data_IF_765430313213
#
_entry.id   IF_765430313213
#
_cell.length_a   1.000
_cell.length_b   1.000
_cell.length_c   1.000
_cell.angle_alpha   90.00
_cell.angle_beta   90.00
_cell.angle_gamma   90.00
#
_symmetry.space_group_name_H-M   'P 1'
#
loop_
_entity.id
_entity.type
_entity.pdbx_description
1 polymer ?
#
# COMPACT_ATOMS: atom_id res chain seq x y z
N UNK A 1 10.76 6.08 13.99
CA UNK A 1 9.83 4.83 13.99
C UNK A 1 8.84 4.46 14.41
N UNK A 2 7.68 5.06 13.74
CA UNK A 2 6.00 5.26 14.22
C UNK A 2 5.51 4.20 13.57
N UNK A 3 4.84 2.97 14.63
CA UNK A 3 4.47 2.16 14.44
C UNK A 3 3.03 2.09 13.31
N UNK A 4 2.80 2.87 12.32
CA UNK A 4 1.62 3.19 11.86
C UNK A 4 1.83 2.62 10.23
N UNK A 5 3.88 3.06 9.72
CA UNK A 5 3.79 2.72 8.77
C UNK A 5 4.37 1.51 8.18
N UNK A 6 5.34 0.58 9.32
CA UNK A 6 5.38 -0.55 9.67
C UNK A 6 4.37 -2.14 9.27
N UNK A 7 3.40 -1.14 9.99
CA UNK A 7 1.73 -2.29 10.53
C UNK A 7 1.21 -1.91 8.29
N UNK A 8 1.78 -0.64 8.04
CA UNK A 8 1.21 -1.03 6.27
C UNK A 8 2.08 -1.62 5.66
N UNK A 9 3.46 -1.79 5.73
CA UNK A 9 4.22 -2.21 5.20
C UNK A 9 4.10 -3.88 5.08
N UNK A 10 4.08 -4.13 6.57
CA UNK A 10 3.43 -5.81 6.43
C UNK A 10 2.32 -6.34 5.86
N UNK A 11 1.63 -5.09 6.01
CA UNK A 11 0.51 -5.71 5.27
C UNK A 11 0.27 -5.77 3.20
N UNK A 12 1.49 -5.23 2.64
CA UNK A 12 1.85 -5.34 1.76
C UNK A 12 2.41 -6.62 0.81
N UNK A 13 1.50 -7.15 0.79
CA UNK A 13 1.64 -9.00 -0.01
C UNK A 13 1.08 -8.65 -1.38
N UNK A 14 0.72 -9.61 -2.01
CA UNK A 14 0.68 -10.25 -3.06
C UNK A 14 -0.81 -10.36 -3.11
N UNK A 15 -1.87 -9.36 -4.29
CA UNK A 15 -2.79 -9.44 -4.03
C UNK A 15 -3.73 -8.32 -2.99
N UNK A 16 -2.73 -7.63 -2.76
CA UNK A 16 -3.61 -6.50 -1.48
C UNK A 16 -4.15 -5.27 -2.56
N UNK A 17 -4.76 -4.69 -2.33
CA UNK A 17 -5.47 -3.36 -2.63
C UNK A 17 -4.76 -1.95 -2.37
N UNK A 18 -4.34 -1.02 -2.97
CA UNK A 18 -3.53 -0.18 -2.86
C UNK A 18 -3.50 1.09 -3.36
N UNK A 19 -3.55 2.24 -3.23
CA UNK A 19 -3.44 3.52 -3.93
C UNK A 19 -1.96 4.30 -3.30
N UNK A 20 -2.25 5.32 -3.96
CA UNK A 20 -1.56 6.70 -4.22
C UNK A 20 -0.88 6.78 -2.29
N UNK A 21 0.20 6.87 -1.58
CA UNK A 21 0.70 7.70 -0.42
C UNK A 21 1.19 8.46 -0.29
N UNK A 22 1.47 9.02 0.92
CA UNK A 22 1.83 10.40 1.25
C UNK A 22 2.73 10.77 1.12
N UNK A 23 4.04 9.83 0.24
CA UNK A 23 5.03 10.15 -0.31
C UNK A 23 5.02 10.34 -1.64
N UNK A 24 3.59 9.98 -2.29
CA UNK A 24 4.02 9.88 -4.03
C UNK A 24 4.39 10.81 -4.96
N UNK A 25 5.50 10.92 -5.47
CA UNK A 25 5.87 11.59 -6.25
C UNK A 25 5.56 11.23 -8.07
N UNK A 26 5.01 10.54 -8.48
CA UNK A 26 4.91 9.66 -9.64
C UNK A 26 4.03 10.36 -10.25
N UNK A 27 3.69 11.01 -10.34
CA UNK A 27 2.71 11.68 -11.40
C UNK A 27 0.96 11.14 -11.33
N UNK A 28 0.37 10.68 -12.65
CA UNK A 28 -0.67 10.39 -12.99
C UNK A 28 -0.50 8.81 -12.92
N UNK A 29 0.71 8.12 -12.49
CA UNK A 29 0.86 6.57 -13.28
C UNK A 29 0.02 5.49 -12.42
N UNK A 30 -0.79 5.68 -11.12
CA UNK A 30 -1.63 5.46 -10.80
C UNK A 30 -3.54 5.35 -11.20
N UNK A 31 -3.35 6.08 -12.56
CA UNK A 31 -4.47 6.40 -13.29
C UNK A 31 -5.21 7.46 -12.80
N UNK A 32 -6.68 7.73 -13.50
CA UNK A 32 -7.77 8.49 -12.74
C UNK A 32 -8.13 8.10 -11.11
N UNK A 33 -8.71 9.13 -10.60
CA UNK A 33 -8.95 8.67 -9.29
C UNK A 33 -10.25 7.72 -8.78
N UNK A 34 -10.07 6.99 -8.08
CA UNK A 34 -9.33 6.88 -6.69
C UNK A 34 -8.02 6.32 -7.16
N UNK A 35 -7.55 5.84 -8.22
CA UNK A 35 -6.26 5.39 -8.69
C UNK A 35 -5.59 3.83 -8.04
N UNK A 36 -6.58 2.83 -8.34
CA UNK A 36 -6.31 1.48 -7.71
C UNK A 36 -5.81 0.80 -8.26
N UNK A 37 -5.01 -0.15 -7.32
CA UNK A 37 -3.41 -1.11 -8.01
C UNK A 37 -4.10 -2.20 -6.85
N UNK A 38 -2.77 -3.43 -7.55
CA UNK A 38 -2.84 -4.27 -7.02
C UNK A 38 -1.19 -4.85 -6.55
N UNK A 39 -0.98 -5.25 -5.63
CA UNK A 39 0.67 -5.81 -5.30
C UNK A 39 0.69 -6.97 -6.39
N UNK A 40 1.41 -7.19 -6.89
CA UNK A 40 1.95 -8.14 -7.51
C UNK A 40 3.56 -8.64 -7.44
N UNK A 41 3.80 -8.30 -6.36
CA UNK A 41 5.44 -8.70 -5.81
C UNK A 41 5.81 -8.33 -4.27
N UNK A 42 6.30 -9.52 -4.03
CA UNK A 42 6.60 -9.47 -2.84
C UNK A 42 7.44 -7.97 -2.84
N UNK A 43 7.50 -7.59 -1.16
CA UNK A 43 7.93 -6.44 -0.88
C UNK A 43 9.81 -6.80 -0.23
N UNK A 44 10.50 -6.39 -1.82
CA UNK A 44 12.32 -6.63 -1.19
C UNK A 44 12.56 -6.17 -0.07
N UNK A 45 14.12 -6.70 0.05
CA UNK A 45 14.61 -6.18 0.68
C UNK A 45 15.25 -4.57 0.88
N UNK A 46 15.94 -4.35 -0.59
CA UNK A 46 15.32 -3.16 -0.81
C UNK A 46 14.37 -1.35 -0.66
N UNK A 47 13.43 -2.59 0.08
CA UNK A 47 12.33 -1.47 0.06
C UNK A 47 11.57 -1.58 -0.86
N UNK A 48 11.58 -1.63 -2.03
CA UNK A 48 10.53 -1.47 -3.42
C UNK A 48 9.25 -2.43 -3.28
N UNK A 49 8.20 -2.66 -3.83
CA UNK A 49 7.08 -2.89 -4.05
C UNK A 49 6.65 -2.96 -5.12
N UNK A 50 6.30 -4.02 -6.10
CA UNK A 50 5.53 -4.40 -7.55
C UNK A 50 4.30 -3.79 -7.48
N UNK A 51 3.71 -3.28 -8.48
CA UNK A 51 1.90 -2.71 -8.35
C UNK A 51 1.86 -2.94 -9.68
N UNK A 52 0.70 -3.70 -10.26
CA UNK A 52 0.06 -3.72 -11.13
C UNK A 52 -1.40 -2.60 -11.18
N UNK A 53 -1.38 -1.51 -11.75
CA UNK A 53 -2.80 -0.64 -11.45
C UNK A 53 -4.02 -1.28 -12.61
N UNK A 54 -5.61 -0.47 -11.55
CA UNK A 54 -6.31 -1.09 -12.65
C UNK A 54 -6.23 -0.46 -14.20
N UNK A 55 -5.52 0.44 -14.72
CA UNK A 55 -5.09 0.95 -15.81
C UNK A 55 -4.27 -0.45 -16.51
N UNK A 56 -3.85 -1.18 -16.16
CA UNK A 56 -2.93 -2.72 -16.23
C UNK A 56 -1.48 -1.90 -16.61
N UNK A 57 -0.96 -0.70 -16.29
CA UNK A 57 0.18 -0.20 -16.33
C UNK A 57 0.55 -1.03 -14.78
N UNK A 58 2.08 -1.34 -14.77
CA UNK A 58 2.84 -1.46 -13.32
C UNK A 58 3.93 -1.46 -13.45
N UNK A 59 4.39 -1.01 -12.10
CA UNK A 59 5.78 -0.42 -12.03
C UNK A 59 5.94 -0.61 -10.47
N UNK A 60 7.65 -0.30 -9.48
CA UNK A 60 7.76 -0.50 -8.32
C UNK A 60 7.70 0.99 -7.40
N UNK A 61 7.23 0.82 -6.69
CA UNK A 61 7.01 1.88 -5.37
C UNK A 61 7.83 2.00 -4.20
N UNK A 62 7.90 2.67 -3.62
CA UNK A 62 8.80 2.66 -2.48
C UNK A 62 7.95 2.62 -1.20
N UNK A 63 8.46 1.09 -0.48
CA UNK A 63 7.77 1.02 1.17
C UNK A 63 8.66 0.69 2.07
N UNK A 64 9.69 2.10 2.65
CA UNK A 64 10.42 2.02 3.22
C UNK A 64 11.43 2.40 2.85
N UNK A 65 11.77 2.33 1.60
CA UNK A 65 12.91 3.03 1.01
C UNK A 65 12.94 3.96 1.25
N UNK A 66 14.53 4.81 1.63
CA UNK A 66 14.57 6.26 2.18
C UNK A 66 13.78 6.45 3.21
N UNK A 67 13.20 6.16 3.97
CA UNK A 67 12.00 6.10 5.01
C UNK A 67 10.76 6.71 4.42
N UNK A 68 10.47 6.41 2.73
CA UNK A 68 9.06 6.52 1.97
C UNK A 68 8.12 6.03 1.83
N UNK A 69 6.65 6.37 1.76
CA UNK A 69 5.81 4.99 1.49
C UNK A 69 4.89 5.55 0.43
N UNK A 70 5.07 5.31 -1.27
CA UNK A 70 4.44 5.92 -2.42
C UNK A 70 3.13 5.06 -1.96
N UNK A 71 3.13 4.15 -1.49
CA UNK A 71 1.40 3.35 -1.52
C UNK A 71 1.02 3.67 0.24
N UNK A 72 -0.39 3.30 0.13
CA UNK A 72 -0.99 2.89 1.18
C UNK A 72 -1.79 1.63 1.33
N UNK A 73 -2.68 1.30 2.22
CA UNK A 73 -3.82 0.40 2.02
C UNK A 73 -5.15 0.84 1.51
N UNK A 74 -5.52 0.83 0.23
CA UNK A 74 -6.91 0.89 -0.27
C UNK A 74 -8.20 1.13 0.43
N UNK A 75 -8.45 -0.65 1.00
CA UNK A 75 -8.88 -0.40 2.25
C UNK A 75 -8.11 -0.68 3.60
N UNK A 76 -8.85 -0.08 4.55
CA UNK A 76 -8.65 -0.47 6.15
C UNK A 76 -8.53 -1.85 5.95
N UNK A 77 -7.26 -2.78 7.07
CA UNK A 77 -7.96 -3.50 7.26
C UNK A 77 -9.36 -4.12 7.95
N UNK A 78 -9.54 -5.32 7.87
CA UNK A 78 -10.73 -5.54 8.24
C UNK A 78 -10.95 -5.33 9.44
N UNK A 79 -11.70 -4.09 10.25
CA UNK A 79 -11.83 -3.81 11.68
C UNK A 79 -12.12 -5.39 12.26
N UNK A 80 -10.93 -5.44 13.44
CA UNK A 80 -11.28 -6.68 14.58
C UNK A 80 -12.33 -6.08 15.37
N UNK A 81 -13.81 -6.70 14.76
CA UNK A 81 -14.73 -6.55 15.43
C UNK A 81 -14.78 -6.20 16.86
N UNK A 82 -14.30 -5.26 17.29
CA UNK A 82 -15.00 -4.91 18.80
C UNK A 82 -15.36 -5.80 19.77
N UNK A 83 -15.23 -6.88 20.63
CA UNK A 83 -15.53 -7.59 20.81
C UNK A 83 -16.25 -6.30 22.31
N UNK A 84 -18.00 -6.62 21.82
CA UNK A 84 -18.56 -5.72 22.57
C UNK A 84 -18.71 -6.37 24.18
N UNK A 85 -18.34 -5.61 24.84
CA UNK A 85 -18.34 -6.01 26.27
C UNK A 85 -19.75 -5.81 26.90
N UNK A 86 -20.61 -6.83 26.57
CA UNK A 86 -21.97 -6.05 27.43
C UNK A 86 -21.72 -6.33 28.79
N UNK A 87 -21.64 -4.89 29.49
CA UNK A 87 -21.87 -4.73 30.73
C UNK A 87 -23.19 -4.74 31.56
#
# INVERSE_FOLDING_TARGET
MDGFHDYDSAMMKIGTRVMRGVDWKWGDQDGPAPGLGRVIGELGEDGWIRVQWDTSSTNSYRMGKEGKYDLKLAEPPPAHHGTQWVG
#
